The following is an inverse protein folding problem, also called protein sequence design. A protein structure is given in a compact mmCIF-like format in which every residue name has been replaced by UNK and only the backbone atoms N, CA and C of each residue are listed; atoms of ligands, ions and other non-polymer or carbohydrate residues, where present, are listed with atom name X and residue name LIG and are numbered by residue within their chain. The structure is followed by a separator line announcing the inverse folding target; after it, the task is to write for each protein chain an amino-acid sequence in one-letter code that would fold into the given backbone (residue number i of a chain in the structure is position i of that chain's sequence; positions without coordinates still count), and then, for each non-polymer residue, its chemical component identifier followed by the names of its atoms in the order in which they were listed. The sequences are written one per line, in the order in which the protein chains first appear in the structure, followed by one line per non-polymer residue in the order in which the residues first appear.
data_IF_670988341753
#
_entry.id   IF_670988341753
#
_cell.length_a   1.000
_cell.length_b   1.000
_cell.length_c   1.000
_cell.angle_alpha   90.00
_cell.angle_beta   90.00
_cell.angle_gamma   90.00
#
_symmetry.space_group_name_H-M   'P 1'
#
loop_
_entity.id
_entity.type
_entity.pdbx_description
1 polymer ?
#
# COMPACT_ATOMS: atom_id res chain seq x y z
N UNK A 1 13.18 -27.77 4.71
CA UNK A 1 13.35 -26.21 3.76
C UNK A 1 12.64 -25.24 4.70
N UNK A 2 12.81 -23.24 4.88
CA UNK A 2 11.47 -23.08 5.95
C UNK A 2 10.63 -22.64 4.95
N UNK A 3 9.38 -23.06 5.71
CA UNK A 3 8.22 -22.59 4.93
C UNK A 3 8.00 -21.00 5.51
N UNK A 4 8.43 -20.63 4.08
CA UNK A 4 7.84 -19.18 3.65
C UNK A 4 6.42 -18.90 4.72
N UNK A 5 6.51 -18.58 5.24
CA UNK A 5 4.75 -18.25 5.86
C UNK A 5 4.95 -16.87 5.47
N UNK A 6 3.83 -16.31 5.04
CA UNK A 6 3.85 -15.23 4.22
C UNK A 6 3.21 -14.24 5.87
N UNK A 7 3.27 -13.14 5.26
CA UNK A 7 3.32 -12.20 6.72
C UNK A 7 1.35 -12.04 7.00
N UNK A 8 1.08 -11.60 7.99
CA UNK A 8 0.27 -11.18 8.36
C UNK A 8 -0.18 -9.54 8.07
N UNK A 9 -1.40 -9.24 7.55
CA UNK A 9 -1.29 -7.81 7.71
C UNK A 9 -1.17 -7.16 8.51
N UNK A 10 -0.15 -5.94 8.66
CA UNK A 10 0.02 -5.26 9.93
C UNK A 10 -1.16 -4.63 10.47
N UNK A 11 -0.80 -3.84 11.49
CA UNK A 11 -2.00 -2.84 12.17
C UNK A 11 -1.45 -1.69 11.34
N UNK A 12 -2.80 -0.85 11.02
CA UNK A 12 -2.07 0.51 10.69
C UNK A 12 -1.90 1.81 11.45
N UNK A 13 -1.72 2.44 10.68
CA UNK A 13 -0.81 3.92 11.40
C UNK A 13 -1.57 5.17 11.11
N UNK A 14 -2.45 4.88 10.36
CA UNK A 14 -2.79 6.28 10.30
C UNK A 14 -4.18 6.48 8.93
N UNK A 15 -4.64 7.08 8.64
CA UNK A 15 -5.71 7.24 7.65
C UNK A 15 -5.47 6.55 6.40
N UNK A 16 -3.55 6.57 5.71
CA UNK A 16 -3.73 5.65 4.50
C UNK A 16 -3.23 4.28 4.68
N UNK A 17 -2.91 4.14 5.62
CA UNK A 17 -2.14 2.47 5.62
C UNK A 17 -3.33 1.94 6.44
N UNK A 18 -4.95 2.32 6.75
CA UNK A 18 -5.94 2.19 7.58
C UNK A 18 -6.57 1.76 5.67
N UNK A 19 -6.90 2.57 5.07
CA UNK A 19 -7.43 2.24 3.85
C UNK A 19 -7.10 1.13 2.82
N UNK A 20 -5.51 1.17 2.98
CA UNK A 20 -5.02 -0.02 2.29
C UNK A 20 -5.43 -1.62 2.84
N UNK A 21 -5.26 -1.44 4.17
CA UNK A 21 -5.19 -2.87 4.87
C UNK A 21 -7.25 -3.11 4.81
N UNK A 22 -8.00 -2.00 5.32
CA UNK A 22 -9.20 -2.40 5.38
C UNK A 22 -9.78 -2.73 3.43
N UNK A 23 -8.80 -2.43 2.64
CA UNK A 23 -8.91 -3.03 1.30
C UNK A 23 -8.77 -3.72 0.93
N UNK A 24 -7.46 -4.57 1.51
CA UNK A 24 -6.83 -5.82 1.47
C UNK A 24 -7.76 -7.01 2.40
N UNK A 25 -8.49 -6.53 3.03
CA UNK A 25 -9.30 -7.23 3.83
C UNK A 25 -10.23 -7.99 2.72
N UNK A 26 -11.13 -7.13 1.21
CA UNK A 26 -12.00 -7.77 0.57
C UNK A 26 -11.40 -8.66 -0.74
N UNK A 27 -11.95 -9.39 -1.32
CA UNK A 27 -11.11 -9.82 -2.38
C UNK A 27 -11.07 -8.88 -3.80
N UNK A 28 -10.22 -9.07 -4.72
CA UNK A 28 -9.94 -7.83 -5.70
C UNK A 28 -11.00 -8.20 -7.01
N UNK A 29 -11.60 -7.31 -7.47
CA UNK A 29 -12.51 -7.15 -8.35
C UNK A 29 -12.17 -7.35 -9.35
N UNK A 30 -12.38 -8.27 -10.08
CA UNK A 30 -11.73 -8.78 -10.85
C UNK A 30 -12.17 -7.73 -12.58
N UNK A 31 -13.19 -6.82 -12.45
CA UNK A 31 -13.55 -6.45 -13.57
C UNK A 31 -13.77 -4.53 -13.32
N UNK A 32 -13.14 -4.18 -12.04
CA UNK A 32 -14.05 -2.64 -12.12
C UNK A 32 -12.75 -1.95 -11.22
N UNK A 33 -12.39 -0.47 -11.53
CA UNK A 33 -11.59 0.04 -10.58
C UNK A 33 -12.15 0.04 -9.35
N UNK A 34 -11.37 -0.31 -8.32
CA UNK A 34 -11.77 0.06 -6.63
C UNK A 34 -10.95 1.41 -6.92
N UNK A 35 -11.56 2.46 -6.61
CA UNK A 35 -10.91 3.50 -6.46
C UNK A 35 -10.36 3.12 -5.03
N UNK A 36 -9.28 3.72 -4.32
CA UNK A 36 -8.44 4.03 -3.17
C UNK A 36 -8.62 5.25 -2.60
N UNK A 37 -10.31 5.59 -2.26
CA UNK A 37 -10.76 6.73 -1.44
C UNK A 37 -9.81 7.41 -0.70
N UNK A 38 -8.65 7.51 -0.43
CA UNK A 38 -8.15 8.22 0.63
C UNK A 38 -7.28 9.52 0.49
N UNK A 39 -7.28 10.59 1.33
CA UNK A 39 -6.94 11.69 0.78
C UNK A 39 -5.78 11.99 1.38
N UNK A 40 -4.83 12.77 0.26
CA UNK A 40 -3.15 13.07 0.81
C UNK A 40 -2.88 13.82 1.12
N UNK A 41 -3.78 14.98 1.24
CA UNK A 41 -3.59 16.33 0.96
C UNK A 41 -2.76 16.70 2.64
N UNK A 42 -2.65 15.88 3.73
CA UNK A 42 -1.88 16.10 4.93
C UNK A 42 -1.28 15.11 4.88
N UNK A 43 -0.68 14.28 3.89
CA UNK A 43 0.17 13.37 3.94
C UNK A 43 1.81 13.91 4.64
N UNK A 44 2.45 13.08 5.56
CA UNK A 44 4.18 13.03 5.73
C UNK A 44 4.66 12.19 5.39
N UNK A 45 5.71 12.51 3.92
CA UNK A 45 6.26 11.68 3.40
C UNK A 45 6.94 10.26 3.63
N UNK A 46 7.55 11.07 5.29
CA UNK A 46 8.54 10.36 6.27
C UNK A 46 7.55 9.76 6.88
N UNK A 47 6.53 9.76 7.14
CA UNK A 47 5.66 9.58 8.15
C UNK A 47 5.10 7.88 8.46
N UNK A 48 4.91 7.22 9.26
CA UNK A 48 4.73 5.85 9.47
C UNK A 48 3.28 5.36 8.77
N UNK A 49 2.80 6.44 8.80
CA UNK A 49 1.42 5.81 8.31
C UNK A 49 1.27 5.89 6.18
N UNK A 50 2.08 6.79 5.57
CA UNK A 50 2.77 6.98 4.25
C UNK A 50 3.49 5.37 4.12
N UNK A 51 4.37 5.47 5.46
CA UNK A 51 5.85 4.15 4.88
C UNK A 51 4.81 2.76 4.81
N UNK A 52 4.47 2.84 5.62
CA UNK A 52 3.55 1.51 6.17
C UNK A 52 2.79 1.17 4.81
N UNK A 53 2.39 2.08 4.40
CA UNK A 53 0.93 1.82 2.86
C UNK A 53 1.96 1.52 1.93
N UNK A 54 3.42 2.12 1.62
CA UNK A 54 4.38 1.86 0.95
C UNK A 54 4.36 0.15 1.00
N UNK A 55 4.96 0.15 1.87
CA UNK A 55 5.59 -1.02 2.44
C UNK A 55 4.47 -2.35 2.18
N UNK A 56 3.03 -2.16 2.55
CA UNK A 56 2.30 -2.92 2.04
C UNK A 56 2.09 -2.83 0.70
N UNK A 57 2.04 -2.22 0.30
CA UNK A 57 2.11 -2.12 -1.57
C UNK A 57 3.20 -3.44 -2.47
N UNK A 58 3.84 -2.76 -1.87
CA UNK A 58 5.87 -3.71 -2.13
C UNK A 58 5.77 -5.01 -1.63
N UNK A 59 5.27 -5.58 -0.64
CA UNK A 59 4.82 -6.92 0.01
C UNK A 59 4.32 -7.26 -0.48
N UNK A 60 2.97 -7.05 -1.23
CA UNK A 60 1.86 -7.63 -1.96
C UNK A 60 2.52 -8.21 -3.76
N UNK A 61 3.45 -7.27 -4.15
CA UNK A 61 4.16 -7.86 -5.46
C UNK A 61 5.59 -9.00 -4.79
N UNK A 62 6.21 -8.95 -4.12
CA UNK A 62 7.29 -9.61 -3.59
C UNK A 62 6.81 -11.14 -2.79
N UNK A 63 6.06 -10.94 -1.62
CA UNK A 63 5.40 -12.20 -1.48
C UNK A 63 3.71 -12.35 -1.08
N UNK A 64 3.13 -11.31 -1.38
CA UNK A 64 1.78 -11.00 -0.56
C UNK A 64 1.85 -11.18 0.92
N UNK A 65 0.84 -11.38 1.38
CA UNK A 65 0.20 -11.63 2.96
C UNK A 65 -1.19 -12.86 2.34
N UNK A 66 -0.93 -13.32 3.88
CA UNK A 66 -1.63 -14.19 4.40
C UNK A 66 -2.99 -13.57 4.47
N UNK A 67 -3.78 -14.84 3.87
CA UNK A 67 -5.06 -14.91 3.61
C UNK A 67 -5.80 -13.51 2.10
N UNK A 68 -4.78 -13.36 2.14
CA UNK A 68 -5.06 -11.76 1.18
C UNK A 68 -5.00 -12.07 -0.15
N UNK A 69 -6.17 -11.79 -1.34
CA UNK A 69 -6.59 -12.08 -2.45
C UNK A 69 -5.56 -11.59 -3.15
N UNK A 70 -4.47 -12.96 -3.76
CA UNK A 70 -3.10 -12.30 -4.70
C UNK A 70 -3.38 -10.99 -5.82
N UNK A 71 -4.65 -11.46 -6.37
CA UNK A 71 -5.38 -10.61 -7.80
C UNK A 71 -4.86 -8.88 -7.00
N UNK A 72 -4.92 -8.59 -6.06
CA UNK A 72 -4.29 -7.10 -5.51
C UNK A 72 -2.93 -6.59 -6.16
N UNK A 73 -2.35 -7.11 -6.55
CA UNK A 73 -0.84 -7.22 -6.89
C UNK A 73 -1.19 -6.22 -8.45
N UNK A 74 -2.24 -6.67 -8.87
CA UNK A 74 -2.76 -6.35 -10.48
C UNK A 74 -3.75 -5.29 -10.49
N UNK A 75 -4.04 -4.97 -9.01
CA UNK A 75 -5.39 -3.85 -9.27
C UNK A 75 -5.25 -2.45 -9.29
N UNK A 76 -5.39 -1.73 -10.61
CA UNK A 76 -5.00 -0.59 -11.01
C UNK A 76 -5.25 0.46 -10.24
N UNK A 77 -6.45 0.34 -9.12
CA UNK A 77 -6.15 1.26 -8.21
C UNK A 77 -5.49 1.38 -7.17
N UNK A 78 -5.01 0.30 -7.08
CA UNK A 78 -3.63 0.10 -5.64
C UNK A 78 -2.65 0.41 -6.13
N UNK A 79 -2.44 -0.08 -7.84
CA UNK A 79 -1.16 0.75 -8.65
C UNK A 79 -0.87 2.61 -8.58
N UNK A 80 -2.57 2.62 -8.39
CA UNK A 80 -2.19 4.01 -8.84
C UNK A 80 -2.10 5.11 -7.45
N UNK A 81 -2.73 3.93 -6.64
CA UNK A 81 -2.48 4.95 -5.49
C UNK A 81 -0.91 4.54 -4.60
N UNK A 82 -0.03 3.34 -5.07
CA UNK A 82 1.36 3.27 -4.81
C UNK A 82 1.94 4.05 -5.73
N UNK A 83 1.95 4.25 -6.76
CA UNK A 83 2.88 5.33 -7.47
C UNK A 83 2.25 7.40 -6.89
N UNK A 84 0.87 7.62 -6.48
CA UNK A 84 1.21 8.61 -5.72
C UNK A 84 2.02 8.78 -4.55
N UNK A 85 1.88 7.37 -3.84
CA UNK A 85 2.71 7.81 -2.64
C UNK A 85 4.33 7.81 -3.00
N UNK A 86 4.93 7.09 -3.80
CA UNK A 86 6.17 7.06 -4.27
C UNK A 86 6.24 8.47 -4.65
N UNK A 87 5.89 9.49 -5.37
CA UNK A 87 6.00 10.51 -6.13
C UNK A 87 6.41 11.65 -4.75
N UNK A 88 5.19 11.16 -3.50
CA UNK A 88 5.01 11.97 -2.64
C UNK A 88 6.13 11.75 -1.92
N UNK A 89 6.91 10.76 -1.71
CA UNK A 89 8.26 10.62 -0.91
C UNK A 89 9.78 11.11 -1.62
N UNK A 90 9.68 10.54 -3.03
CA UNK A 90 10.64 10.93 -3.90
C UNK A 90 11.07 12.24 -3.95
N UNK A 91 9.92 12.98 -3.99
CA UNK A 91 9.76 14.65 -3.92
C UNK A 91 10.04 15.00 -2.78
N UNK A 92 10.03 14.96 -1.02
CA UNK A 92 10.42 14.66 0.14
C UNK A 92 12.21 14.25 0.07
N UNK A 93 12.47 13.38 -0.38
CA UNK A 93 13.93 12.98 -0.26
C UNK A 93 14.57 14.06 -1.20
N UNK A 94 14.17 14.26 -2.51
CA UNK A 94 14.90 14.91 -3.23
C UNK A 94 14.95 16.43 -2.70
N UNK A 95 14.47 16.87 -2.08
CA UNK A 95 13.82 18.24 -1.23
C UNK A 95 15.33 17.99 -0.41
N UNK A 96 15.09 17.23 0.56
CA UNK A 96 16.20 17.11 1.91
C UNK A 96 17.69 16.77 1.42
N UNK A 97 18.05 16.52 0.12
CA UNK A 97 19.58 16.51 -0.46
C UNK A 97 20.00 17.56 -0.64
N UNK A 98 18.80 18.66 -1.33
CA UNK A 98 19.29 19.60 -2.09
C UNK A 98 20.60 20.87 -0.82
#
# INVERSE_FOLDING_TARGET
MPLLVQPTLPEPRGPISMSVVELLAERAPLRYLAKVETSLADADPAGLDLQLALYVCYELHYRGFDGVDGGWEWNPGLLYLRGLLEELFLNDITAGVG
#
